data_IF_371793687291
#
_entry.id   IF_371793687291
#
_cell.length_a   1.000
_cell.length_b   1.000
_cell.length_c   1.000
_cell.angle_alpha   90.00
_cell.angle_beta   90.00
_cell.angle_gamma   90.00
#
_symmetry.space_group_name_H-M   'P 1'
#
loop_
_entity.id
_entity.type
_entity.pdbx_description
1 polymer ?
#
# COMPACT_ATOMS: atom_id res chain seq x y z
N UNK A 1 1.12 11.06 -8.64
CA UNK A 1 1.31 10.14 -8.01
C UNK A 1 1.77 8.67 -8.97
N UNK A 2 1.89 7.36 -7.74
CA UNK A 2 2.13 6.32 -8.31
C UNK A 2 1.38 5.37 -9.48
N UNK A 3 2.02 5.52 -10.21
CA UNK A 3 1.10 4.21 -11.66
C UNK A 3 1.78 3.86 -12.41
N UNK A 4 1.89 2.67 -13.38
CA UNK A 4 2.71 2.29 -14.25
C UNK A 4 2.81 3.19 -15.20
N UNK A 5 3.67 2.81 -15.61
CA UNK A 5 4.13 3.97 -17.51
C UNK A 5 3.41 3.25 -18.44
N UNK A 6 3.10 1.68 -18.33
CA UNK A 6 2.21 1.25 -19.25
C UNK A 6 2.20 -0.01 -18.95
N UNK A 7 0.62 -0.26 -19.62
CA UNK A 7 -0.07 -1.59 -18.95
C UNK A 7 -0.50 -2.05 -19.85
N UNK A 8 -0.41 -3.78 -20.28
CA UNK A 8 -1.18 -4.66 -21.10
C UNK A 8 -2.28 -4.27 -21.22
N UNK A 9 -3.34 -4.40 -20.26
CA UNK A 9 -5.00 -4.14 -20.11
C UNK A 9 -5.44 -2.69 -19.78
N UNK A 10 -5.44 -1.48 -19.95
CA UNK A 10 -5.86 -0.75 -18.96
C UNK A 10 -7.32 -1.06 -18.47
N UNK A 11 -8.54 -2.05 -18.78
CA UNK A 11 -9.04 -2.35 -17.57
C UNK A 11 -9.43 -3.71 -17.68
N UNK A 12 -8.59 -3.87 -16.78
CA UNK A 12 -8.33 -5.39 -16.38
C UNK A 12 -9.48 -5.76 -15.33
N UNK A 13 -9.75 -7.26 -15.14
CA UNK A 13 -10.95 -7.85 -14.16
C UNK A 13 -10.32 -7.40 -12.91
N UNK A 14 -11.38 -7.25 -12.20
CA UNK A 14 -11.15 -6.63 -10.62
C UNK A 14 -10.42 -7.86 -10.18
N UNK A 15 -9.26 -7.91 -9.56
CA UNK A 15 -8.49 -8.49 -8.69
C UNK A 15 -9.04 -8.75 -7.45
N UNK A 16 -9.24 -10.04 -6.51
CA UNK A 16 -9.38 -10.24 -4.94
C UNK A 16 -8.60 -9.81 -4.26
N UNK A 17 -8.66 -9.23 -3.23
CA UNK A 17 -7.79 -9.22 -2.10
C UNK A 17 -8.08 -10.06 -0.88
N UNK A 18 -8.73 -11.24 -1.32
CA UNK A 18 -8.95 -12.40 -0.14
C UNK A 18 -7.58 -12.81 -0.42
N UNK A 19 -7.73 -13.87 0.28
CA UNK A 19 -6.61 -14.93 0.62
C UNK A 19 -5.25 -14.61 1.82
N UNK A 20 -4.24 -15.29 1.60
CA UNK A 20 -3.10 -14.87 2.10
C UNK A 20 -1.91 -14.38 1.04
N UNK A 21 -1.05 -13.38 1.28
CA UNK A 21 -0.20 -13.36 0.58
C UNK A 21 1.17 -14.24 0.73
N UNK A 22 1.63 -15.35 -0.41
CA UNK A 22 2.25 -16.06 -0.86
C UNK A 22 3.72 -15.11 -1.42
N UNK A 23 3.96 -14.11 -1.11
CA UNK A 23 5.10 -13.43 -1.43
C UNK A 23 5.29 -11.99 -0.46
N UNK A 24 6.63 -11.14 -0.20
CA UNK A 24 6.74 -9.93 0.67
C UNK A 24 6.14 -10.05 1.91
N UNK A 25 6.39 -11.15 2.37
CA UNK A 25 5.64 -11.50 3.93
C UNK A 25 6.52 -10.76 4.69
N UNK A 26 8.25 -10.71 4.51
CA UNK A 26 9.07 -10.38 5.14
C UNK A 26 9.65 -8.85 5.42
N UNK A 27 10.00 -8.60 5.99
CA UNK A 27 10.78 -7.03 6.51
C UNK A 27 12.56 -7.26 5.35
N UNK A 28 12.32 -7.21 4.55
CA UNK A 28 13.81 -7.74 3.50
C UNK A 28 14.61 -6.32 3.23
N UNK A 29 14.28 -4.94 3.22
CA UNK A 29 15.24 -3.68 3.22
C UNK A 29 15.46 -3.24 4.42
N UNK A 30 14.46 -2.91 5.18
CA UNK A 30 14.52 -2.18 5.90
C UNK A 30 14.85 -3.15 7.58
N UNK A 31 14.65 -3.14 8.84
CA UNK A 31 14.63 -2.80 10.20
C UNK A 31 13.23 -3.11 10.84
N UNK A 32 12.32 -2.50 10.31
CA UNK A 32 10.98 -2.66 10.63
C UNK A 32 9.90 -2.47 9.11
N UNK A 33 8.70 -3.03 9.88
CA UNK A 33 7.96 -2.89 8.40
C UNK A 33 6.40 -3.29 8.74
N UNK A 34 5.41 -2.41 8.18
CA UNK A 34 4.25 -2.32 8.07
C UNK A 34 3.67 -3.54 7.65
N UNK A 35 2.75 -4.21 8.21
CA UNK A 35 2.54 -5.70 7.25
C UNK A 35 0.59 -5.40 7.48
N UNK A 36 0.44 -5.77 6.48
CA UNK A 36 -1.43 -6.38 6.75
C UNK A 36 -1.70 -7.49 7.18
N UNK A 37 -2.42 -7.22 8.39
CA UNK A 37 -3.12 -8.25 8.89
C UNK A 37 -4.98 -8.20 8.54
N UNK A 38 -5.22 -7.64 7.64
CA UNK A 38 -6.19 -8.10 6.42
C UNK A 38 -6.04 -7.43 5.04
N UNK A 39 -6.78 -8.02 4.46
CA UNK A 39 -6.40 -7.76 2.56
C UNK A 39 -7.01 -6.54 2.36
N UNK A 40 -6.68 -5.58 1.35
CA UNK A 40 -7.95 -4.37 1.13
C UNK A 40 -6.82 -4.05 -0.42
N UNK A 41 -7.68 -3.38 -1.45
CA UNK A 41 -7.38 -2.41 -2.48
C UNK A 41 -6.56 -1.04 -1.64
N UNK A 42 -5.38 -0.81 -1.97
CA UNK A 42 -5.00 0.09 -1.82
C UNK A 42 -4.68 1.70 -3.15
N UNK A 43 -5.49 2.70 -2.96
CA UNK A 43 -4.86 3.54 -3.62
C UNK A 43 -3.30 4.38 -3.93
N UNK A 44 -2.88 4.89 -4.75
CA UNK A 44 -2.06 5.02 -5.14
C UNK A 44 -2.01 6.60 -4.21
N UNK A 45 -3.08 7.37 -4.06
CA UNK A 45 -3.10 8.50 -3.24
C UNK A 45 -2.94 8.01 -1.32
N UNK A 46 -3.07 7.07 -0.99
CA UNK A 46 -3.10 6.17 0.19
C UNK A 46 -1.95 5.50 0.05
N UNK A 47 -1.16 5.46 -0.20
CA UNK A 47 0.33 4.68 -0.55
C UNK A 47 1.22 5.91 -0.39
N UNK A 48 0.52 7.59 -1.31
CA UNK A 48 1.83 8.44 -1.23
C UNK A 48 1.43 9.02 0.35
N UNK A 49 0.27 9.54 0.82
CA UNK A 49 -0.19 9.80 2.29
C UNK A 49 0.69 9.01 3.34
N UNK A 50 0.50 7.59 3.18
CA UNK A 50 1.18 7.32 4.46
C UNK A 50 3.01 6.88 4.31
N UNK A 51 3.11 7.18 2.67
CA UNK A 51 5.18 7.82 2.74
C UNK A 51 5.19 9.23 3.08
N UNK A 52 4.55 10.36 2.84
CA UNK A 52 4.32 11.70 3.36
C UNK A 52 4.55 11.45 5.18
N UNK A 53 4.05 10.99 5.71
CA UNK A 53 3.85 10.40 7.01
C UNK A 53 5.23 10.06 7.24
N UNK A 54 6.04 8.98 7.26
CA UNK A 54 6.93 8.57 7.74
C UNK A 54 8.10 9.45 7.51
N UNK A 55 7.78 9.91 6.59
CA UNK A 55 9.06 10.91 5.68
C UNK A 55 9.49 11.81 6.71
N UNK A 56 8.03 12.85 6.83
CA UNK A 56 8.21 13.54 7.99
C UNK A 56 8.29 13.47 9.18
N UNK A 57 7.71 12.28 9.66
CA UNK A 57 7.98 12.26 11.16
C UNK A 57 9.44 11.48 11.35
N UNK A 58 10.32 10.91 10.93
CA UNK A 58 11.83 10.55 10.44
C UNK A 58 12.21 11.95 10.42
N UNK A 59 11.76 13.21 9.76
CA UNK A 59 12.63 14.13 9.47
C UNK A 59 13.64 13.92 8.36
N UNK A 60 13.02 13.06 7.40
CA UNK A 60 13.67 12.30 6.52
C UNK A 60 15.52 11.71 7.04
N UNK A 61 15.77 11.36 8.28
CA UNK A 61 16.59 10.17 8.68
C UNK A 61 15.84 9.10 8.38
N UNK A 62 16.77 8.43 7.66
CA UNK A 62 16.89 6.86 7.77
C UNK A 62 16.07 6.91 5.97
N UNK A 63 15.70 5.43 5.93
CA UNK A 63 15.22 5.22 4.53
C UNK A 63 13.67 4.83 4.52
N UNK A 64 12.83 5.02 3.73
CA UNK A 64 11.77 4.35 4.26
C UNK A 64 11.72 3.33 2.16
N UNK A 65 11.15 2.31 2.53
CA UNK A 65 11.15 1.32 1.27
C UNK A 65 9.19 1.50 1.17
N UNK A 66 8.56 1.40 0.13
CA UNK A 66 7.48 1.10 -0.66
C UNK A 66 7.62 -0.17 -0.79
N UNK A 67 6.81 -1.26 -0.31
CA UNK A 67 6.81 -2.23 -1.45
C UNK A 67 5.85 -2.89 -1.63
N UNK A 68 4.70 -2.15 -2.43
CA UNK A 68 3.47 -2.54 -2.71
C UNK A 68 3.68 -1.32 -3.87
N UNK A 69 3.01 -1.97 -4.99
CA UNK A 69 2.83 -0.93 -6.39
C UNK A 69 1.17 -0.95 -6.67
N UNK A 70 0.55 0.76 -6.89
CA UNK A 70 -0.59 0.34 -7.61
C UNK A 70 -0.78 0.19 -9.07
N UNK A 71 -0.93 -1.28 -9.49
CA UNK A 71 -0.94 -1.78 -10.71
C UNK A 71 -2.23 -2.14 -11.45
N UNK A 72 -3.06 -2.24 -10.55
CA UNK A 72 -4.66 -2.66 -11.00
C UNK A 72 -5.38 -1.16 -11.12
N UNK A 73 -5.87 -0.98 -12.41
CA UNK A 73 -7.05 0.36 -12.50
C UNK A 73 -8.51 0.13 -12.32
N UNK A 74 -8.95 0.69 -11.60
CA UNK A 74 -10.27 0.68 -10.83
C UNK A 74 -10.95 2.08 -11.74
N UNK A 75 -12.22 1.42 -12.65
CA UNK A 75 -13.21 2.30 -12.79
C UNK A 75 -13.91 3.05 -11.70
N UNK A 76 -14.36 4.36 -11.88
CA UNK A 76 -14.93 4.87 -10.60
C UNK A 76 -16.54 5.58 -11.93
N UNK A 77 -17.15 5.31 -11.67
CA UNK A 77 -18.72 6.45 -12.29
C UNK A 77 -18.66 7.50 -11.85
N UNK A 78 -18.94 8.56 -12.56
CA UNK A 78 -19.20 9.88 -12.14
C UNK A 78 -21.10 9.56 -11.45
N UNK A 79 -20.96 10.83 -10.51
CA UNK A 79 -22.58 10.58 -9.69
C UNK A 79 -23.52 10.41 -10.98
N UNK A 80 -23.10 11.70 -12.10
CA UNK A 80 -24.29 12.03 -13.19
C UNK A 80 -24.44 10.81 -13.72
N UNK A 81 -23.45 10.06 -14.64
CA UNK A 81 -23.91 8.80 -15.31
C UNK A 81 -24.97 7.59 -15.03
N UNK A 82 -25.79 7.74 -16.10
CA UNK A 82 -26.91 7.24 -15.89
C UNK A 82 -26.46 5.45 -15.86
N UNK A 83 -27.32 4.77 -15.53
CA UNK A 83 -26.84 3.40 -15.78
C UNK A 83 -26.97 3.16 -17.12
N UNK A 84 -26.11 2.00 -17.69
CA UNK A 84 -25.84 1.47 -18.98
C UNK A 84 -25.00 2.34 -20.01
N UNK A 85 -24.78 3.55 -19.47
CA UNK A 85 -23.57 3.79 -20.33
C UNK A 85 -22.34 3.03 -20.26
N UNK A 86 -22.08 2.40 -19.76
CA UNK A 86 -20.75 1.15 -20.03
C UNK A 86 -19.78 1.87 -19.01
N UNK A 87 -18.67 1.14 -18.90
CA UNK A 87 -17.70 1.23 -17.97
C UNK A 87 -16.70 2.06 -18.61
N UNK A 88 -16.59 3.63 -17.40
CA UNK A 88 -15.89 4.58 -17.55
C UNK A 88 -14.28 4.72 -17.68
N UNK A 89 -13.79 5.35 -17.64
CA UNK A 89 -12.35 5.91 -18.41
C UNK A 89 -11.85 4.98 -16.62
N UNK A 90 -10.85 4.48 -16.73
CA UNK A 90 -9.93 4.41 -15.16
C UNK A 90 -9.64 5.51 -14.91
N UNK A 91 -10.22 5.77 -13.17
CA UNK A 91 -9.66 6.71 -12.41
C UNK A 91 -8.65 6.51 -11.35
N UNK A 92 -8.85 5.84 -11.55
CA UNK A 92 -7.66 5.74 -9.82
C UNK A 92 -6.91 4.38 -10.27
N UNK A 93 -6.10 4.29 -9.65
CA UNK A 93 -4.66 2.90 -9.40
C UNK A 93 -4.60 2.67 -8.13
N UNK A 94 -4.64 1.36 -7.89
CA UNK A 94 -4.78 0.77 -6.48
C UNK A 94 -3.40 -0.66 -6.21
N UNK A 95 -3.53 -0.59 -5.63
CA UNK A 95 -2.20 -2.15 -5.42
C UNK A 95 -3.74 -3.00 -4.01
N UNK A 96 -3.22 -4.56 -5.05
CA UNK A 96 -4.20 -5.54 -4.30
C UNK A 96 -3.36 -5.81 -3.18
N UNK A 97 -3.63 -6.04 -1.71
CA UNK A 97 -2.86 -5.89 -0.71
C UNK A 97 -3.50 -7.64 -0.13
N UNK A 98 -2.70 -8.61 -0.33
CA UNK A 98 -3.66 -8.94 0.96
C UNK A 98 -2.81 -9.43 1.99
N UNK A 99 -3.77 -9.79 3.21
CA UNK A 99 -3.04 -11.01 4.28
C UNK A 99 -1.92 -11.38 4.51
N UNK A 100 -0.57 -10.49 5.50
CA UNK A 100 0.76 -10.80 5.57
C UNK A 100 1.60 -10.24 4.85
N UNK A 101 1.30 -9.55 3.43
CA UNK A 101 2.11 -8.65 2.84
C UNK A 101 2.87 -7.61 3.42
N UNK A 102 4.24 -7.20 3.22
CA UNK A 102 4.80 -5.82 4.12
C UNK A 102 4.13 -4.74 2.81
N UNK A 103 3.68 -3.78 3.73
CA UNK A 103 4.19 -2.88 2.81
C UNK A 103 4.73 -1.62 2.63
N UNK A 104 5.55 -0.89 3.56
CA UNK A 104 6.25 -0.50 3.71
C UNK A 104 7.39 -0.77 4.80
N UNK A 105 8.81 -0.52 4.50
CA UNK A 105 9.81 -0.62 5.34
C UNK A 105 10.42 0.89 6.14
N UNK A 106 11.50 0.51 7.01
CA UNK A 106 11.71 1.56 7.29
C UNK A 106 13.13 1.21 7.83
N UNK A 107 13.76 1.80 7.79
CA UNK A 107 15.66 1.87 8.35
C UNK A 107 16.55 2.84 8.67
N UNK A 108 17.39 2.51 9.58
CA UNK A 108 18.38 4.06 9.75
C UNK A 108 17.87 4.83 10.83
N UNK A 109 16.54 4.80 11.66
CA UNK A 109 16.10 5.29 12.64
C UNK A 109 15.96 4.11 14.02
N UNK A 110 16.22 5.11 14.94
CA UNK A 110 15.50 4.10 16.57
C UNK A 110 14.48 3.50 16.46
N UNK A 111 14.25 2.37 17.03
CA UNK A 111 12.94 1.60 17.42
C UNK A 111 11.66 2.21 17.37
N UNK A 112 11.95 3.50 18.81
CA UNK A 112 10.68 3.79 19.08
C UNK A 112 9.91 5.03 17.87
N UNK A 113 11.22 5.45 17.04
CA UNK A 113 10.90 6.56 15.83
C UNK A 113 10.37 5.93 14.74
N UNK A 114 10.83 4.27 14.67
CA UNK A 114 10.58 4.32 13.42
C UNK A 114 8.95 3.25 13.41
N UNK A 115 8.68 2.90 15.24
CA UNK A 115 7.49 2.19 15.29
C UNK A 115 6.17 3.12 15.59
N UNK A 116 6.72 4.43 15.64
CA UNK A 116 5.84 5.44 15.85
C UNK A 116 5.56 6.22 14.68
N UNK A 117 6.37 5.88 13.79
CA UNK A 117 6.48 6.50 12.96
C UNK A 117 5.24 5.58 11.77
N UNK A 118 5.50 4.30 11.47
CA UNK A 118 4.45 2.99 11.29
C UNK A 118 3.34 3.33 11.45
N UNK A 119 3.19 3.34 12.76
CA UNK A 119 1.91 3.84 13.54
C UNK A 119 1.21 4.74 12.85
N UNK A 120 1.40 6.14 12.82
CA UNK A 120 0.78 7.02 12.02
C UNK A 120 0.85 6.71 10.62
N UNK A 121 1.87 6.07 10.45
CA UNK A 121 1.16 5.62 8.46
C UNK A 121 0.33 4.95 8.38
N UNK A 122 -0.04 3.99 9.19
CA UNK A 122 -1.35 2.90 9.47
C UNK A 122 -2.89 4.15 9.31
N UNK A 123 -2.89 4.86 10.25
CA UNK A 123 -3.97 5.76 10.01
C UNK A 123 -4.10 6.05 8.63
N UNK A 124 -3.59 6.29 7.52
CA UNK A 124 -4.02 6.26 6.39
C UNK A 124 -4.01 5.29 5.44
N UNK A 125 -3.99 4.28 5.69
CA UNK A 125 -4.73 2.92 4.87
C UNK A 125 -5.47 2.44 5.65
N UNK A 126 -6.57 1.85 4.68
CA UNK A 126 -7.94 1.32 4.76
C UNK A 126 -8.23 0.07 5.25
N UNK A 127 -7.08 -1.14 5.97
CA UNK A 127 -6.83 -2.02 6.51
C UNK A 127 -6.02 -1.95 8.17
N UNK A 128 -6.16 -3.03 8.42
CA UNK A 128 -5.51 -3.51 9.56
C UNK A 128 -4.13 -3.69 9.29
N UNK A 129 -3.25 -3.28 10.24
CA UNK A 129 -1.88 -3.41 10.16
C UNK A 129 -1.35 -3.81 11.45
N UNK A 130 0.29 -4.48 11.16
CA UNK A 130 0.59 -4.61 12.31
C UNK A 130 2.35 -4.29 12.11
N UNK A 131 3.24 -3.63 13.12
CA UNK A 131 4.45 -3.49 13.08
C UNK A 131 5.29 -4.69 13.47
N UNK A 132 5.92 -5.23 12.30
CA UNK A 132 7.21 -6.16 12.29
C UNK A 132 8.59 -6.10 12.49
N UNK A 133 9.10 -6.62 12.91
CA UNK A 133 10.62 -6.56 12.76
C UNK A 133 11.28 -7.20 11.58
N UNK A 134 12.40 -6.67 11.14
CA UNK A 134 13.34 -7.83 10.43
C UNK A 134 13.65 -9.48 11.41
N UNK A 135 13.13 -10.40 10.52
CA UNK A 135 13.50 -11.55 10.72
C UNK A 135 12.03 -12.10 11.16
N UNK A 136 11.49 -11.84 11.85
CA UNK A 136 9.97 -12.32 12.22
C UNK A 136 8.91 -12.64 11.11
N UNK A 137 8.35 -13.76 11.50
CA UNK A 137 7.87 -14.60 9.82
C UNK A 137 6.26 -14.93 11.10
N UNK A 138 5.25 -14.70 10.03
CA UNK A 138 4.15 -14.82 10.49
C UNK A 138 3.18 -15.21 9.45
#
# INVERSE_FOLDING_TARGET
>A
MLQPKRVKYRRPHSIKYEGLSKAGNEVSFGEFGLQAVTGNWITARQIESARIVLTRYTKRAGQVWIRIFPHLAKTKKPPEVRMGSGKGSPEMWVAVVKTGRVMFEIGGVPEEIAREALRLASYKLPLKTRIIEKGETR
#
